data_IF_394188540440
#
_entry.id   IF_394188540440
#
_cell.length_a   1.000
_cell.length_b   1.000
_cell.length_c   1.000
_cell.angle_alpha   90.00
_cell.angle_beta   90.00
_cell.angle_gamma   90.00
#
_symmetry.space_group_name_H-M   'P 1'
#
loop_
_entity.id
_entity.type
_entity.pdbx_description
1 polymer ?
#
# COMPACT_ATOMS: atom_id res chain seq x y z
N UNK A 1 -0.68 -12.46 -20.22
CA UNK A 1 -0.11 -11.66 -19.66
C UNK A 1 -0.88 -10.23 -19.17
N UNK A 2 -1.97 -10.55 -19.57
CA UNK A 2 -2.95 -9.77 -19.09
C UNK A 2 -2.89 -9.61 -17.19
N UNK A 3 -3.23 -10.84 -16.97
CA UNK A 3 -3.35 -11.56 -15.35
C UNK A 3 -2.21 -10.49 -14.84
N UNK A 4 -1.12 -10.84 -15.26
CA UNK A 4 0.69 -10.09 -14.31
C UNK A 4 0.40 -8.94 -14.18
N UNK A 5 -0.13 -7.88 -15.41
CA UNK A 5 -0.25 -6.46 -15.60
C UNK A 5 -1.18 -6.18 -14.27
N UNK A 6 -2.59 -6.57 -14.48
CA UNK A 6 -3.06 -6.68 -13.87
C UNK A 6 -3.43 -6.69 -12.10
N UNK A 7 -2.80 -7.87 -11.57
CA UNK A 7 -2.06 -7.90 -10.70
C UNK A 7 -0.77 -7.25 -9.75
N UNK A 8 0.14 -6.92 -11.10
CA UNK A 8 1.02 -5.66 -11.09
C UNK A 8 0.13 -4.39 -10.19
N UNK A 9 -0.75 -4.02 -11.33
CA UNK A 9 -1.77 -2.82 -11.03
C UNK A 9 -2.40 -2.84 -9.37
N UNK A 10 -2.89 -4.02 -9.29
CA UNK A 10 -3.41 -3.99 -7.91
C UNK A 10 -2.29 -4.09 -6.41
N UNK A 11 -1.31 -4.78 -6.44
CA UNK A 11 -0.58 -4.71 -5.79
C UNK A 11 0.11 -3.14 -5.28
N UNK A 12 0.01 -2.22 -6.60
CA UNK A 12 1.36 -0.81 -6.73
C UNK A 12 -0.50 -0.36 -5.99
N UNK A 13 -1.45 -0.53 -5.75
CA UNK A 13 -2.10 0.28 -5.01
C UNK A 13 -1.97 0.40 -3.92
N UNK A 14 -1.58 -0.29 -3.03
CA UNK A 14 -0.95 -0.34 -2.04
C UNK A 14 0.30 0.83 -1.52
N UNK A 15 0.31 1.30 -0.43
CA UNK A 15 1.71 1.82 -0.31
C UNK A 15 2.91 1.13 -0.24
N UNK A 16 3.87 1.50 -0.66
CA UNK A 16 5.22 0.92 -0.73
C UNK A 16 6.13 0.46 0.66
N UNK A 17 5.63 1.45 1.37
CA UNK A 17 6.50 0.94 3.06
C UNK A 17 5.37 -0.32 3.11
N UNK A 18 4.13 0.02 3.67
CA UNK A 18 2.60 -0.86 3.72
C UNK A 18 3.41 -1.97 3.44
N UNK A 19 3.66 -2.09 1.62
CA UNK A 19 4.14 -3.78 1.52
C UNK A 19 5.03 -4.15 1.80
N UNK A 20 5.97 -3.43 2.15
CA UNK A 20 7.46 -3.86 2.84
C UNK A 20 7.47 -4.85 3.65
N UNK A 21 6.33 -3.66 4.55
CA UNK A 21 6.01 -4.53 6.34
C UNK A 21 5.21 -5.35 6.28
N UNK A 22 4.32 -5.84 5.37
CA UNK A 22 3.37 -6.78 5.14
C UNK A 22 3.83 -7.81 4.79
N UNK A 23 4.99 -7.77 3.72
CA UNK A 23 6.09 -9.06 3.09
C UNK A 23 6.91 -9.37 4.41
N UNK A 24 7.52 -8.61 5.50
CA UNK A 24 8.47 -9.12 6.59
C UNK A 24 7.95 -9.68 7.35
N UNK A 25 6.56 -8.90 7.76
CA UNK A 25 5.79 -10.04 8.92
C UNK A 25 5.44 -11.55 8.30
N UNK A 26 4.73 -11.45 6.94
CA UNK A 26 4.54 -12.62 6.66
C UNK A 26 5.97 -13.62 6.58
N UNK A 27 7.06 -12.93 6.27
CA UNK A 27 8.00 -13.79 6.44
C UNK A 27 8.61 -13.91 7.64
N UNK A 28 8.29 -13.57 8.83
CA UNK A 28 8.76 -13.68 9.90
C UNK A 28 7.63 -14.49 10.62
N UNK A 29 6.98 -14.75 9.87
CA UNK A 29 5.80 -15.82 9.77
C UNK A 29 4.38 -15.47 11.26
N UNK A 30 4.61 -14.13 11.25
CA UNK A 30 3.62 -13.40 12.24
C UNK A 30 4.26 -13.29 13.60
N UNK A 31 5.31 -13.11 14.16
CA UNK A 31 6.54 -13.43 15.21
C UNK A 31 5.73 -12.24 16.26
N UNK A 32 6.68 -11.70 16.92
CA UNK A 32 6.48 -10.69 17.95
C UNK A 32 5.65 -9.56 17.57
N UNK A 33 4.76 -8.91 18.22
CA UNK A 33 4.34 -7.26 17.87
C UNK A 33 4.97 -6.59 17.62
N UNK A 34 4.42 -6.11 16.15
CA UNK A 34 5.83 -4.97 16.08
C UNK A 34 5.15 -4.02 16.04
N UNK A 35 5.09 -3.20 17.52
CA UNK A 35 4.36 -2.00 17.63
C UNK A 35 5.23 -0.47 16.62
N UNK A 36 6.57 -0.60 16.15
CA UNK A 36 6.70 -0.03 15.40
C UNK A 36 6.16 0.50 14.36
N UNK A 37 5.79 -0.95 13.21
CA UNK A 37 5.45 -0.97 12.02
C UNK A 37 3.39 -0.72 12.37
N UNK A 38 3.00 -0.91 13.53
CA UNK A 38 1.79 -0.67 13.52
C UNK A 38 1.42 1.24 13.84
N UNK A 39 2.28 1.36 14.69
CA UNK A 39 2.36 3.03 14.68
C UNK A 39 2.54 3.87 13.68
N UNK A 40 3.67 3.11 12.78
CA UNK A 40 4.01 3.71 11.07
C UNK A 40 2.64 3.55 10.48
N UNK A 41 1.84 2.44 10.85
CA UNK A 41 0.42 2.37 9.98
C UNK A 41 -0.64 2.81 10.36
N UNK A 42 -0.67 3.68 11.44
CA UNK A 42 -1.31 4.82 11.97
C UNK A 42 -1.48 6.14 11.34
N UNK A 43 -0.19 6.28 11.92
CA UNK A 43 0.57 7.38 11.93
C UNK A 43 1.46 8.10 10.35
N UNK A 44 1.86 7.24 10.00
CA UNK A 44 2.80 7.36 8.80
C UNK A 44 1.90 8.31 7.91
N UNK A 45 2.90 8.87 6.80
CA UNK A 45 2.77 9.50 6.09
C UNK A 45 1.81 8.31 4.74
N UNK A 46 2.40 7.60 4.47
CA UNK A 46 1.90 6.78 3.45
C UNK A 46 -0.06 6.31 4.13
N UNK A 47 0.11 6.31 5.48
CA UNK A 47 -1.52 6.11 5.86
C UNK A 47 -2.66 7.60 5.76
N UNK A 48 -1.84 8.52 5.77
CA UNK A 48 -2.31 9.60 5.90
C UNK A 48 -2.61 9.82 4.36
N UNK A 49 -1.91 9.59 3.29
CA UNK A 49 -2.18 9.84 2.54
C UNK A 49 -3.02 8.83 1.43
N UNK A 50 -2.65 7.67 2.19
CA UNK A 50 -3.65 6.36 1.53
C UNK A 50 -5.04 6.78 1.86
N UNK A 51 -5.10 7.63 3.33
CA UNK A 51 -6.82 8.05 3.73
C UNK A 51 -6.96 8.85 2.91
N UNK A 52 -6.68 10.07 2.33
CA UNK A 52 -7.12 11.23 1.44
C UNK A 52 -7.37 10.49 0.24
N UNK A 53 -6.53 9.93 -0.46
CA UNK A 53 -6.33 8.97 -2.13
C UNK A 53 -7.82 8.40 -1.57
N UNK A 54 -8.12 7.39 -0.60
CA UNK A 54 -9.76 7.05 -0.69
C UNK A 54 -10.89 7.90 -0.30
N UNK A 55 -10.46 8.82 0.23
CA UNK A 55 -11.68 9.69 0.74
C UNK A 55 -11.80 11.26 -0.42
N UNK A 56 -10.91 11.12 -0.80
CA UNK A 56 -10.95 11.99 -1.83
C UNK A 56 -10.98 12.04 -3.65
N UNK A 57 -11.10 10.54 -3.77
CA UNK A 57 -10.21 9.60 -4.92
C UNK A 57 -9.48 10.65 -5.71
N UNK A 58 -8.18 11.23 -5.45
CA UNK A 58 -7.19 11.21 -6.35
C UNK A 58 -6.21 9.61 -5.92
N UNK A 59 -5.49 9.52 -7.66
CA UNK A 59 -4.44 8.60 -6.84
C UNK A 59 -3.23 9.15 -6.12
N UNK A 60 -2.70 8.03 -4.99
CA UNK A 60 -1.73 8.31 -4.50
C UNK A 60 -0.51 8.69 -4.91
N UNK A 61 0.40 8.91 -5.06
CA UNK A 61 2.20 10.14 -5.18
C UNK A 61 2.58 8.57 -5.97
N UNK A 62 2.48 7.48 -4.89
CA UNK A 62 3.39 6.02 -5.02
C UNK A 62 3.09 5.60 -6.35
N UNK A 63 1.98 5.93 -6.73
CA UNK A 63 1.39 4.88 -8.23
C UNK A 63 1.74 5.77 -9.28
N UNK A 64 2.46 5.00 -10.21
CA UNK A 64 2.99 5.32 -11.07
C UNK A 64 2.25 5.55 -12.15
N UNK A 65 2.10 6.57 -12.68
CA UNK A 65 0.86 6.89 -14.31
C UNK A 65 0.46 5.69 -14.82
N UNK A 66 1.63 4.80 -15.27
CA UNK A 66 0.91 3.49 -16.08
C UNK A 66 0.37 2.65 -15.53
N UNK A 67 0.33 2.65 -14.14
CA UNK A 67 -0.10 1.80 -13.35
C UNK A 67 -1.63 2.58 -12.89
N UNK A 68 -1.83 3.40 -12.80
CA UNK A 68 -3.34 3.94 -12.40
C UNK A 68 -3.97 3.49 -13.10
N UNK A 69 -5.27 3.13 -12.54
CA UNK A 69 -6.56 2.26 -12.70
C UNK A 69 -7.67 3.32 -12.24
N UNK A 70 -7.64 4.50 -12.14
CA UNK A 70 -8.72 5.37 -11.65
C UNK A 70 -9.55 4.89 -10.72
N UNK A 71 -10.33 5.56 -10.37
CA UNK A 71 -10.95 5.12 -8.96
C UNK A 71 -11.24 5.11 -7.75
N UNK A 72 -11.36 4.49 -6.27
CA UNK A 72 -11.23 5.15 -5.35
C UNK A 72 -10.13 3.64 -5.24
N UNK A 73 -9.28 4.28 -3.93
CA UNK A 73 -8.66 2.82 -3.32
C UNK A 73 -9.21 1.99 -2.75
#
# INVERSE_FOLDING_TARGET
MDAALEGLRACCRGAPDARADVKRVIGAHYGTYDHMTMDKSAFGDEAREGWLAFSERPDPSWVCEDLRTGGRL
#
